data_IF_629315252209
#
_entry.id   IF_629315252209
#
_cell.length_a   1.000
_cell.length_b   1.000
_cell.length_c   1.000
_cell.angle_alpha   90.00
_cell.angle_beta   90.00
_cell.angle_gamma   90.00
#
_symmetry.space_group_name_H-M   'P 1'
#
loop_
_entity.id
_entity.type
_entity.pdbx_description
1 polymer ?
#
# COMPACT_ATOMS: atom_id res chain seq x y z
N UNK A 1 2.73 -12.40 -0.67
CA UNK A 1 2.20 -11.23 -0.39
C UNK A 1 0.56 -11.47 -0.16
N UNK A 2 -0.06 -10.70 1.12
CA UNK A 2 -1.58 -10.89 0.64
C UNK A 2 -2.33 -9.33 0.83
N UNK A 3 -2.56 -9.19 -0.85
CA UNK A 3 -2.94 -7.34 -0.55
C UNK A 3 -4.49 -7.39 -0.32
N UNK A 4 -4.69 -6.59 0.35
CA UNK A 4 -6.09 -5.91 1.09
C UNK A 4 -6.27 -4.49 0.49
N UNK A 5 -7.55 -4.41 0.77
CA UNK A 5 -7.71 -2.67 0.71
C UNK A 5 -8.10 -2.43 2.28
N UNK A 6 -8.11 -0.63 2.90
CA UNK A 6 -8.42 -1.21 4.05
C UNK A 6 -8.63 0.39 4.53
N UNK A 7 -9.65 0.89 5.52
CA UNK A 7 -9.75 1.97 6.12
C UNK A 7 -8.99 2.24 7.55
N UNK A 8 -8.64 3.11 7.92
CA UNK A 8 -8.38 3.65 9.26
C UNK A 8 -9.24 4.90 9.63
N UNK A 9 -9.86 4.65 10.70
CA UNK A 9 -10.71 5.72 11.42
C UNK A 9 -11.44 6.70 10.33
N UNK A 10 -12.18 6.05 9.28
CA UNK A 10 -12.81 6.68 8.16
C UNK A 10 -12.25 7.28 7.52
N UNK A 11 -11.19 7.46 7.37
CA UNK A 11 -10.21 7.94 6.20
C UNK A 11 -10.52 7.05 5.13
N UNK A 12 -10.17 7.76 3.62
CA UNK A 12 -9.91 7.03 2.35
C UNK A 12 -9.28 5.66 2.68
N UNK A 13 -10.02 4.98 1.35
CA UNK A 13 -9.49 3.87 1.43
C UNK A 13 -8.22 3.65 1.10
N UNK A 14 -7.22 2.57 1.69
CA UNK A 14 -5.96 2.38 1.24
C UNK A 14 -5.76 0.91 0.96
N UNK A 15 -4.27 0.96 0.04
CA UNK A 15 -3.87 -0.31 -0.11
C UNK A 15 -2.35 -0.62 0.55
N UNK A 16 -2.67 -2.18 1.25
CA UNK A 16 -2.36 -2.98 2.18
C UNK A 16 -1.42 -4.08 1.27
N UNK A 17 -0.94 -4.58 2.87
CA UNK A 17 -0.74 -5.95 2.87
C UNK A 17 -1.04 -6.46 4.36
N UNK A 18 -1.85 -7.44 4.34
CA UNK A 18 -1.83 -8.44 5.35
C UNK A 18 -0.91 -9.05 6.05
N UNK A 19 0.00 -8.97 7.36
CA UNK A 19 1.12 -9.66 7.26
C UNK A 19 0.57 -10.27 9.10
N UNK A 20 0.23 -11.55 8.84
CA UNK A 20 -0.35 -11.96 10.46
C UNK A 20 -1.50 -11.11 10.90
N UNK A 21 -1.43 -10.65 12.42
CA UNK A 21 -1.95 -9.82 12.78
C UNK A 21 -2.27 -7.93 12.38
N UNK A 22 -1.28 -7.77 11.27
CA UNK A 22 -0.89 -6.54 11.23
C UNK A 22 -0.98 -6.27 9.58
N UNK A 23 -2.12 -4.77 9.28
CA UNK A 23 -1.74 -3.90 8.00
C UNK A 23 -0.84 -3.47 7.91
N UNK A 24 0.18 -3.69 6.30
CA UNK A 24 1.21 -3.41 6.72
C UNK A 24 0.72 -1.89 5.27
N UNK A 25 0.87 -0.71 5.48
CA UNK A 25 0.08 0.46 4.95
C UNK A 25 1.45 0.39 3.78
N UNK A 26 1.04 0.20 2.40
CA UNK A 26 1.91 0.26 1.40
C UNK A 26 2.47 1.59 0.61
N UNK A 27 1.26 2.56 0.75
CA UNK A 27 1.46 4.20 0.40
C UNK A 27 2.04 4.71 1.29
N UNK A 28 2.08 4.95 2.64
CA UNK A 28 2.10 5.48 3.52
C UNK A 28 3.76 4.67 4.57
N UNK A 29 4.41 3.79 3.50
CA UNK A 29 5.74 3.19 3.59
C UNK A 29 6.33 3.76 2.67
N UNK A 30 5.62 3.84 1.00
CA UNK A 30 6.51 4.37 0.09
C UNK A 30 6.79 5.47 0.30
N UNK A 31 5.81 6.42 0.74
CA UNK A 31 6.14 7.70 1.37
C UNK A 31 7.00 7.88 1.92
N UNK A 32 7.02 7.28 3.56
CA UNK A 32 8.53 7.49 4.24
C UNK A 32 9.98 7.06 3.32
N UNK A 33 9.68 5.74 3.04
CA UNK A 33 10.74 5.74 2.09
C UNK A 33 11.65 6.70 0.94
N UNK A 34 10.74 7.06 0.10
CA UNK A 34 10.81 8.94 -0.60
C UNK A 34 11.16 9.73 0.31
N UNK A 35 10.61 10.00 1.20
CA UNK A 35 11.08 11.19 2.14
C UNK A 35 12.34 11.24 2.71
N UNK A 36 12.75 9.74 3.00
CA UNK A 36 14.22 9.51 3.66
C UNK A 36 14.86 9.57 2.73
N UNK A 37 15.04 9.74 1.35
CA UNK A 37 15.52 9.79 0.44
C UNK A 37 15.86 10.90 -0.03
N UNK A 38 15.09 11.95 0.85
CA UNK A 38 14.93 13.70 0.26
C UNK A 38 14.59 14.19 -0.98
N UNK A 39 13.57 13.21 -1.80
CA UNK A 39 12.65 13.21 -2.85
C UNK A 39 11.27 13.96 -2.64
N UNK A 40 10.89 15.64 -3.13
CA UNK A 40 10.34 16.19 -2.48
C UNK A 40 8.89 15.71 -3.46
N UNK A 41 8.01 15.73 -2.37
CA UNK A 41 6.16 15.97 -2.58
C UNK A 41 5.74 14.55 -2.89
N UNK A 42 7.12 13.75 -1.59
CA UNK A 42 6.70 12.35 -1.66
C UNK A 42 5.74 11.44 -0.92
N UNK A 43 4.79 12.36 -0.57
CA UNK A 43 3.03 12.05 -0.38
C UNK A 43 2.36 11.56 -1.50
N UNK A 44 2.41 12.84 -2.48
CA UNK A 44 1.74 12.76 -4.04
C UNK A 44 2.01 11.74 -4.95
N UNK A 45 3.61 11.48 -4.81
CA UNK A 45 4.25 10.71 -5.62
C UNK A 45 3.92 8.97 -5.17
N UNK A 46 3.58 9.10 -3.92
CA UNK A 46 3.18 7.61 -2.74
C UNK A 46 1.91 7.57 -3.41
N UNK A 47 1.11 8.19 -3.46
CA UNK A 47 -0.29 8.12 -3.35
C UNK A 47 -0.47 7.87 -4.83
N UNK A 48 0.48 8.52 -5.99
CA UNK A 48 0.05 8.11 -7.13
C UNK A 48 0.29 6.82 -7.75
N UNK A 49 1.03 5.89 -7.13
CA UNK A 49 1.25 4.60 -6.91
C UNK A 49 0.63 3.59 -6.17
N UNK A 50 0.51 4.15 -5.19
CA UNK A 50 -0.64 3.57 -3.99
C UNK A 50 -1.53 3.76 -3.98
N UNK A 51 -2.68 4.35 -4.59
CA UNK A 51 -3.86 4.90 -3.96
C UNK A 51 -4.37 3.85 -3.38
N UNK A 52 -6.25 4.09 -3.61
CA UNK A 52 -6.94 3.38 -2.49
C UNK A 52 -7.62 2.16 -3.50
N UNK A 53 -7.41 2.19 -5.09
CA UNK A 53 -7.64 1.22 -5.92
C UNK A 53 -7.11 -0.35 -6.24
N UNK A 54 -7.29 -1.30 -5.79
CA UNK A 54 -6.65 -2.23 -5.88
C UNK A 54 -6.03 -2.58 -7.88
N UNK A 55 -7.28 -2.00 -8.42
CA UNK A 55 -7.43 -2.81 -10.02
C UNK A 55 -6.29 -1.38 -10.60
N UNK A 56 -6.38 -0.07 -10.56
CA UNK A 56 -5.35 0.66 -11.06
C UNK A 56 -4.13 0.39 -10.45
N UNK A 57 -3.55 -0.21 -9.16
CA UNK A 57 -2.47 -0.74 -8.50
C UNK A 57 -1.90 -1.69 -9.69
N UNK A 58 -2.92 -2.57 -9.89
CA UNK A 58 -2.63 -3.80 -10.40
C UNK A 58 -2.38 -3.59 -12.02
N UNK A 59 -3.23 -2.43 -12.29
CA UNK A 59 -3.33 -2.18 -14.31
C UNK A 59 -1.75 -1.50 -14.67
N UNK A 60 -1.17 -1.10 -13.44
CA UNK A 60 0.30 0.21 -12.99
C UNK A 60 1.61 -1.28 -13.54
N UNK A 61 0.88 -2.33 -13.12
CA UNK A 61 2.29 -3.25 -13.76
C UNK A 61 3.49 -3.17 -13.04
N UNK A 62 4.31 -3.33 -13.96
CA UNK A 62 5.75 -3.06 -13.39
C UNK A 62 6.54 -1.68 -12.39
N UNK A 63 5.34 -0.82 -12.53
CA UNK A 63 6.09 0.26 -11.40
C UNK A 63 6.25 -0.07 -10.33
N UNK A 64 4.46 -0.43 -10.13
CA UNK A 64 4.26 -0.59 -8.71
C UNK A 64 4.74 -2.19 -8.28
N UNK A 65 5.45 -2.66 -8.98
CA UNK A 65 6.02 -4.06 -8.86
C UNK A 65 7.05 -3.71 -8.28
N UNK A 66 8.19 -2.82 -8.96
CA UNK A 66 9.80 -2.07 -8.73
C UNK A 66 9.48 -1.55 -7.65
N UNK A 67 7.97 -0.35 -7.70
CA UNK A 67 7.99 0.13 -6.56
C UNK A 67 7.91 -0.33 -4.81
N UNK A 68 7.06 -1.40 -5.50
CA UNK A 68 6.93 -2.67 -3.89
C UNK A 68 8.31 -3.21 -3.48
N UNK A 69 8.80 -3.86 -4.87
CA UNK A 69 10.39 -4.39 -4.56
C UNK A 69 11.06 -3.54 -3.36
N UNK A 70 11.20 -2.44 -3.71
CA UNK A 70 12.57 -1.27 -3.39
C UNK A 70 12.12 -1.12 -2.26
N UNK A 71 10.70 -1.12 -1.34
CA UNK A 71 10.39 -1.00 -0.32
C UNK A 71 10.39 -2.42 0.67
N UNK A 72 10.34 -3.51 0.04
CA UNK A 72 10.60 -4.78 0.66
C UNK A 72 11.79 -4.95 1.10
N UNK A 73 12.45 -4.99 0.28
CA UNK A 73 14.66 -4.71 0.18
C UNK A 73 14.80 -3.67 1.34
N UNK A 74 14.25 -2.38 0.83
CA UNK A 74 14.62 -1.23 2.32
C UNK A 74 14.51 -1.84 3.73
N UNK A 75 13.34 -2.47 3.48
CA UNK A 75 12.64 -3.38 5.23
C UNK A 75 13.36 -4.06 5.66
N UNK A 76 13.64 -5.24 4.46
CA UNK A 76 14.93 -6.56 4.92
C UNK A 76 16.07 -6.22 5.29
N UNK A 77 16.76 -5.16 4.69
CA UNK A 77 18.02 -4.18 5.04
C UNK A 77 18.03 -3.48 6.20
N UNK A 78 16.87 -3.54 7.34
CA UNK A 78 16.75 -2.98 8.18
C UNK A 78 17.11 -0.70 8.35
N UNK A 79 16.59 -0.73 6.69
CA UNK A 79 16.91 0.80 6.67
C UNK A 79 15.53 1.39 6.55
N UNK A 80 14.68 0.95 6.37
CA UNK A 80 12.79 1.11 6.58
C UNK A 80 12.54 0.41 7.30
N UNK A 81 11.16 1.28 8.22
CA UNK A 81 10.33 0.52 8.89
C UNK A 81 8.91 0.73 8.46
N UNK A 82 8.38 -0.97 8.69
CA UNK A 82 6.67 -0.87 8.05
C UNK A 82 5.71 0.22 8.77
N UNK A 83 5.08 0.73 8.01
CA UNK A 83 4.01 1.51 8.65
C UNK A 83 2.81 0.40 8.73
N UNK A 84 2.24 0.54 9.76
CA UNK A 84 1.28 -1.11 10.25
C UNK A 84 0.53 -0.72 11.36
N UNK A 85 -0.70 -0.96 10.86
CA UNK A 85 -2.00 -1.17 11.76
C UNK A 85 -2.37 -2.23 12.49
N UNK A 86 -3.00 -2.44 13.88
CA UNK A 86 -2.95 -3.78 14.18
C UNK A 86 -4.30 -3.58 13.35
N UNK A 87 -5.09 -5.39 12.85
CA UNK A 87 -5.60 -6.01 11.89
C UNK A 87 -7.09 -5.62 12.84
N UNK A 88 -7.32 -5.61 14.30
CA UNK A 88 -8.38 -5.25 14.69
C UNK A 88 -8.96 -3.75 14.42
N UNK A 89 -7.58 -2.89 14.76
CA UNK A 89 -8.08 -1.10 14.44
C UNK A 89 -8.25 -0.47 13.27
N UNK A 90 -8.30 -1.62 11.76
CA UNK A 90 -8.76 -1.53 10.55
C UNK A 90 -9.71 -2.12 10.44
N UNK A 91 -10.74 -1.13 9.04
CA UNK A 91 -11.76 -1.85 8.43
C UNK A 91 -11.51 -2.49 7.32
N UNK A 92 -11.51 -3.80 6.89
CA UNK A 92 -11.12 -4.63 6.04
C UNK A 92 -12.55 -3.91 4.77
N UNK A 93 -12.03 -4.00 3.36
CA UNK A 93 -13.23 -3.63 2.39
C UNK A 93 -13.22 -4.54 1.43
N UNK A 94 -13.84 -5.06 0.48
CA UNK A 94 -13.74 -5.26 -0.98
C UNK A 94 -12.63 -5.11 -1.14
N UNK A 95 -11.75 -5.95 -1.94
CA UNK A 95 -10.26 -6.25 -2.25
C UNK A 95 -10.36 -5.57 -3.99
N UNK A 96 -11.56 -5.68 -3.95
CA UNK A 96 -11.81 -4.64 -6.01
C UNK A 96 -13.16 -3.98 -5.62
N UNK A 97 -13.32 -2.87 -5.36
CA UNK A 97 -14.60 -2.21 -5.41
C UNK A 97 -14.95 -1.77 -6.84
N UNK A 98 -14.49 -1.23 -7.82
CA UNK A 98 -14.79 -1.52 -9.38
C UNK A 98 -14.43 -2.06 -10.25
N UNK A 99 -14.88 -3.82 -10.16
CA UNK A 99 -14.44 -4.30 -11.05
C UNK A 99 -15.04 -4.30 -12.45
N UNK A 100 -13.96 -4.19 -13.82
CA UNK A 100 -14.77 -4.03 -15.05
C UNK A 100 -15.38 -5.25 -15.31
N UNK A 101 -15.22 -6.65 -14.54
CA UNK A 101 -16.06 -7.93 -14.99
C UNK A 101 -16.31 -8.15 -13.75
N UNK A 102 -17.23 -8.98 -13.44
CA UNK A 102 -17.87 -9.71 -12.66
C UNK A 102 -18.08 -11.40 -13.15
N UNK A 103 -17.09 -12.41 -12.90
CA UNK A 103 -17.55 -13.58 -13.82
C UNK A 103 -17.97 -14.21 -12.38
N UNK A 104 -18.94 -15.23 -12.40
CA UNK A 104 -19.66 -16.06 -11.26
C UNK A 104 -19.87 -17.18 -11.70
#
# INVERSE_FOLDING_TARGET
MKLVRFTVNGQPARLGSLLGDQVWDLGATYEQFLAGRGVARAAELAHSLFHGSTRDFLQAGEVTTNALARIEEAVKAGKLTRVSHPRNSVRLLAPIHDPEKLIC
#
